data_IF_622857533251
#
_entry.id   IF_622857533251
#
_cell.length_a   1.000
_cell.length_b   1.000
_cell.length_c   1.000
_cell.angle_alpha   90.00
_cell.angle_beta   90.00
_cell.angle_gamma   90.00
#
_symmetry.space_group_name_H-M   'P 1'
#
loop_
_entity.id
_entity.type
_entity.pdbx_description
1 polymer ?
#
# COMPACT_ATOMS: atom_id res chain seq x y z
N UNK A 1 -8.09 1.29 17.91
CA UNK A 1 -6.89 1.59 18.13
C UNK A 1 -6.29 3.01 17.71
N UNK A 2 -6.04 4.08 18.55
CA UNK A 2 -5.24 5.37 18.31
C UNK A 2 -3.80 5.21 18.28
N UNK A 3 -3.18 5.79 17.18
CA UNK A 3 -1.95 6.00 17.02
C UNK A 3 -1.29 6.98 17.07
N UNK A 4 -0.01 7.03 18.22
CA UNK A 4 0.56 8.27 19.19
C UNK A 4 1.03 9.07 18.35
N UNK A 5 1.74 8.53 16.99
CA UNK A 5 2.87 10.05 16.29
C UNK A 5 2.06 10.64 15.26
N UNK A 6 0.80 9.71 14.63
CA UNK A 6 0.62 11.13 13.81
C UNK A 6 -1.02 11.55 14.11
N UNK A 7 -0.44 13.72 14.09
CA UNK A 7 -1.74 14.36 14.59
C UNK A 7 -1.74 14.42 12.72
N UNK A 8 -3.53 14.13 12.83
CA UNK A 8 -4.34 14.29 11.84
C UNK A 8 -4.06 16.19 11.67
N UNK A 9 -3.88 16.62 10.34
CA UNK A 9 -4.02 18.10 9.69
C UNK A 9 -5.23 17.54 9.15
N UNK A 10 -6.25 18.52 10.22
CA UNK A 10 -7.49 18.52 9.30
C UNK A 10 -8.23 18.94 8.02
N UNK A 11 -6.96 19.83 7.32
CA UNK A 11 -6.78 20.20 5.90
C UNK A 11 -6.40 19.50 5.07
N UNK A 12 -5.71 18.33 5.56
CA UNK A 12 -5.02 17.09 4.60
C UNK A 12 -5.50 15.51 4.49
N UNK A 13 -6.21 15.35 3.20
CA UNK A 13 -6.24 13.97 2.96
C UNK A 13 -5.45 13.29 3.79
N UNK A 14 -5.91 12.04 4.17
CA UNK A 14 -5.12 11.41 4.36
C UNK A 14 -5.93 9.60 3.97
N UNK A 15 -4.94 9.08 3.56
CA UNK A 15 -5.44 7.68 2.70
C UNK A 15 -4.31 6.16 4.21
N UNK A 16 -5.31 5.21 4.34
CA UNK A 16 -4.71 4.17 4.53
C UNK A 16 -4.50 2.78 3.59
N UNK A 17 -3.34 2.33 3.98
CA UNK A 17 -3.41 1.25 2.75
C UNK A 17 -2.97 0.16 3.80
N UNK A 18 -3.46 -1.02 4.00
CA UNK A 18 -3.88 -2.23 4.72
C UNK A 18 -2.77 -3.21 3.92
N UNK A 19 -1.63 -4.39 4.73
CA UNK A 19 -0.51 -4.73 4.25
C UNK A 19 -1.26 -6.12 4.38
N UNK A 20 -1.20 -7.25 4.27
CA UNK A 20 -1.78 -8.39 5.31
C UNK A 20 -0.34 -9.68 4.57
N UNK A 21 -0.17 -10.41 5.49
CA UNK A 21 0.15 -11.39 5.05
C UNK A 21 -0.24 -12.66 5.23
N UNK A 22 0.12 -13.02 3.72
CA UNK A 22 -0.93 -14.48 3.79
C UNK A 22 -0.68 -15.86 3.78
N UNK A 23 0.72 -15.66 3.42
CA UNK A 23 1.86 -16.64 4.04
C UNK A 23 1.71 -17.70 4.96
N UNK A 24 2.07 -18.69 4.69
CA UNK A 24 2.77 -20.00 6.10
C UNK A 24 3.76 -19.70 6.84
N UNK A 25 4.18 -18.73 5.99
CA UNK A 25 5.72 -18.16 6.54
C UNK A 25 5.82 -16.71 7.15
N UNK A 26 6.45 -16.31 8.29
CA UNK A 26 6.63 -15.30 8.44
C UNK A 26 7.48 -13.99 7.53
N UNK A 27 6.92 -12.60 7.19
CA UNK A 27 7.67 -12.46 6.14
C UNK A 27 8.64 -10.83 6.99
N UNK A 28 9.97 -10.90 6.30
CA UNK A 28 11.02 -10.00 6.73
C UNK A 28 11.75 -9.40 5.86
N UNK A 29 12.39 -8.19 6.44
CA UNK A 29 12.90 -6.81 5.32
C UNK A 29 11.79 -6.25 4.20
N UNK A 30 10.71 -5.91 5.09
CA UNK A 30 9.64 -5.63 4.31
C UNK A 30 9.93 -3.94 4.18
N UNK A 31 10.09 -3.99 2.41
CA UNK A 31 10.15 -2.58 1.83
C UNK A 31 8.90 -2.32 1.05
N UNK A 32 8.74 -0.85 1.55
CA UNK A 32 7.38 -0.05 0.75
C UNK A 32 8.12 1.10 -0.13
N UNK A 33 7.34 1.15 -1.41
CA UNK A 33 7.76 1.93 -1.94
C UNK A 33 6.17 2.22 -3.12
N UNK A 34 5.30 3.54 -2.62
CA UNK A 34 4.47 4.10 -3.04
C UNK A 34 5.02 5.28 -4.53
N UNK A 35 4.59 4.91 -5.51
CA UNK A 35 4.90 5.98 -6.75
C UNK A 35 3.88 6.34 -7.29
N UNK A 36 4.10 7.45 -7.26
CA UNK A 36 3.24 7.70 -9.06
C UNK A 36 3.90 7.81 -10.25
N UNK A 37 2.96 6.66 -11.00
CA UNK A 37 3.54 6.57 -12.56
C UNK A 37 2.65 7.50 -13.91
N UNK A 38 3.59 8.17 -14.02
CA UNK A 38 2.79 9.23 -15.36
C UNK A 38 3.23 8.83 -16.35
N UNK A 39 2.84 8.57 -17.65
CA UNK A 39 3.30 8.28 -18.73
C UNK A 39 3.73 9.79 -19.77
N UNK A 40 4.93 9.39 -20.31
CA UNK A 40 5.60 10.10 -21.58
C UNK A 40 6.10 9.54 -22.39
N UNK A 41 6.10 10.72 -23.87
CA UNK A 41 6.17 9.57 -24.93
C UNK A 41 7.78 9.98 -25.22
N UNK A 42 8.30 9.24 -26.11
CA UNK A 42 9.42 9.18 -26.38
C UNK A 42 9.67 8.40 -27.69
N UNK A 43 10.88 9.02 -28.41
CA UNK A 43 11.11 8.72 -29.94
C UNK A 43 10.16 9.03 -30.83
N UNK A 44 9.83 10.47 -30.45
CA UNK A 44 9.12 11.17 -31.74
C UNK A 44 7.48 11.03 -31.68
N UNK A 45 6.84 10.31 -30.55
CA UNK A 45 5.54 9.62 -30.71
C UNK A 45 5.86 8.10 -30.98
N UNK A 46 6.95 7.27 -31.14
CA UNK A 46 6.77 5.57 -31.21
C UNK A 46 6.48 5.59 -30.17
N UNK A 47 6.86 5.62 -28.86
CA UNK A 47 6.71 5.13 -27.93
C UNK A 47 6.39 5.44 -26.19
N UNK A 48 5.70 5.26 -25.44
CA UNK A 48 5.24 5.31 -24.25
C UNK A 48 6.26 4.61 -23.20
N UNK A 49 7.03 5.76 -22.24
CA UNK A 49 7.13 5.35 -21.36
C UNK A 49 6.93 5.82 -19.85
N UNK A 50 7.31 5.92 -18.72
CA UNK A 50 6.54 5.85 -17.27
C UNK A 50 8.12 6.86 -16.58
N UNK A 51 7.33 8.01 -16.07
CA UNK A 51 7.89 8.73 -15.42
C UNK A 51 7.12 8.17 -13.60
N UNK A 52 8.38 7.35 -12.45
CA UNK A 52 7.80 7.61 -11.69
C UNK A 52 8.60 8.34 -10.62
N UNK A 53 7.26 9.05 -9.97
CA UNK A 53 7.91 9.55 -8.42
C UNK A 53 7.47 8.86 -7.37
N UNK A 54 8.52 9.32 -6.20
CA UNK A 54 8.48 8.61 -5.09
C UNK A 54 7.47 9.34 -4.58
N UNK A 55 6.16 8.67 -3.24
CA UNK A 55 5.22 9.42 -2.85
C UNK A 55 5.57 9.12 -0.79
N UNK A 56 5.41 9.95 -0.38
CA UNK A 56 5.58 9.87 0.95
C UNK A 56 4.84 9.28 1.89
N UNK A 57 4.99 8.47 2.70
CA UNK A 57 4.68 7.73 3.56
C UNK A 57 5.17 7.54 4.74
N UNK A 58 3.87 7.18 5.87
CA UNK A 58 4.77 6.62 7.25
C UNK A 58 5.28 5.98 7.71
N UNK A 59 5.70 4.74 7.18
CA UNK A 59 6.43 3.96 6.83
C UNK A 59 6.45 3.45 5.64
N UNK A 60 8.56 2.98 5.42
CA UNK A 60 9.17 2.56 4.05
C UNK A 60 9.47 1.53 4.45
N UNK A 61 9.62 0.71 5.72
CA UNK A 61 10.42 -0.40 5.79
C UNK A 61 9.37 -0.81 7.40
N UNK A 62 9.39 -2.25 7.02
CA UNK A 62 9.74 -2.51 8.61
C UNK A 62 9.94 -4.37 8.80
N UNK A 63 10.38 -4.37 10.12
CA UNK A 63 11.42 -5.47 10.05
C UNK A 63 10.73 -6.79 10.18
N UNK A 64 9.45 -6.83 10.62
CA UNK A 64 8.97 -8.16 10.53
C UNK A 64 7.43 -8.19 10.18
N UNK A 65 6.69 -8.98 9.69
CA UNK A 65 5.21 -9.68 9.74
C UNK A 65 5.51 -10.87 9.96
N UNK A 66 4.01 -10.83 10.96
CA UNK A 66 3.91 -12.45 10.92
C UNK A 66 2.91 -13.05 9.84
N UNK A 67 3.39 -14.54 9.66
CA UNK A 67 2.74 -15.49 8.86
C UNK A 67 1.14 -15.36 9.37
N UNK A 68 0.55 -15.89 8.55
CA UNK A 68 -1.24 -16.08 8.84
C UNK A 68 -1.04 -17.05 9.72
N UNK A 69 -1.93 -16.96 10.58
CA UNK A 69 -2.94 -17.90 11.51
C UNK A 69 -3.82 -18.04 11.39
N UNK A 70 -4.57 -18.47 10.97
CA UNK A 70 -6.28 -19.30 11.05
C UNK A 70 -6.69 -19.29 12.16
N UNK A 71 -6.32 -18.50 13.47
CA UNK A 71 -7.14 -18.38 15.03
C UNK A 71 -7.44 -17.35 14.78
N UNK A 72 -9.21 -16.59 15.21
CA UNK A 72 -9.41 -15.94 14.78
C UNK A 72 -9.35 -14.38 15.45
N UNK A 73 -8.79 -14.66 16.51
CA UNK A 73 -8.45 -13.17 17.16
C UNK A 73 -6.91 -12.15 17.01
N UNK A 74 -6.39 -13.11 16.10
CA UNK A 74 -4.48 -12.28 15.81
C UNK A 74 -4.66 -11.92 14.58
N UNK A 75 -4.54 -10.16 14.51
CA UNK A 75 -4.02 -9.54 13.53
C UNK A 75 -2.77 -8.88 13.57
N UNK A 76 -1.97 -10.03 14.12
CA UNK A 76 -0.30 -9.66 13.51
C UNK A 76 0.30 -9.45 12.39
N UNK A 77 -0.39 -10.70 11.70
CA UNK A 77 0.21 -10.54 10.14
C UNK A 77 -0.21 -9.85 9.00
N UNK A 78 -1.36 -8.42 9.85
CA UNK A 78 -1.47 -7.27 8.89
C UNK A 78 -0.91 -5.96 9.49
N UNK A 79 -0.69 -5.29 8.83
CA UNK A 79 -0.57 -3.80 9.45
C UNK A 79 -0.88 -2.81 8.37
N UNK A 80 -1.08 -1.32 8.94
CA UNK A 80 -1.28 0.03 7.99
C UNK A 80 -0.11 0.59 7.76
N UNK A 81 -0.06 1.42 6.44
CA UNK A 81 0.68 2.62 6.17
C UNK A 81 -0.30 3.30 5.85
N UNK A 82 0.36 4.80 5.66
CA UNK A 82 -0.56 5.77 5.96
C UNK A 82 0.45 7.11 4.63
N UNK A 83 -0.48 7.54 3.96
CA UNK A 83 0.20 8.89 3.32
C UNK A 83 -1.06 9.86 3.21
N UNK A 84 0.14 11.11 3.03
CA UNK A 84 -0.85 12.39 3.03
C UNK A 84 -1.16 12.88 1.45
N UNK A 85 -0.44 12.05 0.73
CA UNK A 85 -0.45 12.53 -0.63
C UNK A 85 -1.76 12.29 -1.31
N UNK A 86 -2.38 13.69 -2.20
CA UNK A 86 -3.28 13.47 -2.75
C UNK A 86 -3.71 12.65 -3.83
N UNK A 87 -3.82 11.10 -3.31
CA UNK A 87 -3.95 10.47 -4.18
C UNK A 87 -5.45 10.24 -5.38
N UNK A 88 -6.19 11.17 -4.79
CA UNK A 88 -7.72 10.96 -5.52
C UNK A 88 -7.52 12.11 -6.70
N UNK A 89 -6.73 13.56 -6.30
CA UNK A 89 -6.34 14.14 -7.37
C UNK A 89 -4.98 13.57 -8.31
N UNK A 90 -4.26 12.70 -8.18
CA UNK A 90 -3.76 11.92 -8.95
C UNK A 90 -4.24 11.17 -9.77
N UNK A 91 -5.22 10.51 -9.66
CA UNK A 91 -5.44 8.74 -10.33
C UNK A 91 -7.09 9.86 -10.78
N UNK A 92 -7.60 10.83 -10.84
CA UNK A 92 -8.52 11.45 -11.20
C UNK A 92 -8.24 11.64 -13.01
N UNK A 93 -6.76 11.69 -13.12
CA UNK A 93 -6.41 11.37 -15.08
C UNK A 93 -6.43 10.16 -14.67
N UNK A 94 -6.98 9.29 -15.87
CA UNK A 94 -7.02 7.99 -16.49
C UNK A 94 -5.69 7.50 -16.88
N UNK A 95 -4.69 8.57 -17.42
CA UNK A 95 -3.72 8.35 -17.61
C UNK A 95 -2.13 7.99 -16.64
N UNK A 96 -2.78 8.92 -15.00
CA UNK A 96 -1.82 8.55 -14.31
C UNK A 96 -2.29 7.14 -13.24
N UNK A 97 -1.22 6.41 -12.76
CA UNK A 97 -1.48 5.46 -11.60
C UNK A 97 -0.82 5.65 -10.32
N UNK A 98 -1.03 5.46 -9.65
CA UNK A 98 -0.32 5.29 -7.89
C UNK A 98 -0.16 3.34 -8.31
N UNK A 99 1.11 3.37 -8.04
CA UNK A 99 1.71 1.99 -7.59
C UNK A 99 1.96 2.07 -6.23
N UNK A 100 1.91 1.03 -5.25
CA UNK A 100 2.48 0.24 -4.52
C UNK A 100 3.24 -0.88 -4.56
N UNK A 101 4.31 -0.89 -4.17
CA UNK A 101 5.32 -2.28 -4.44
C UNK A 101 5.30 -2.53 -3.34
N UNK A 102 5.67 -3.83 -2.56
CA UNK A 102 5.68 -4.53 -1.38
C UNK A 102 7.04 -5.60 -1.41
N UNK A 103 7.74 -5.34 -1.28
CA UNK A 103 9.15 -6.38 -1.57
C UNK A 103 9.28 -7.11 -0.11
N UNK A 104 9.52 -8.20 -0.23
CA UNK A 104 9.43 -9.23 1.51
C UNK A 104 10.25 -10.27 1.18
N UNK A 105 11.31 -11.04 2.03
CA UNK A 105 11.84 -12.42 2.14
C UNK A 105 10.78 -12.89 3.29
N UNK A 106 10.53 -14.10 2.80
CA UNK A 106 10.06 -15.10 3.17
C UNK A 106 11.36 -16.04 4.15
N UNK A 107 10.69 -16.10 5.13
CA UNK A 107 11.50 -16.39 6.76
C UNK A 107 12.48 -18.30 6.29
N UNK A 108 11.49 -18.80 5.51
CA UNK A 108 12.01 -20.47 5.09
C UNK A 108 12.96 -20.35 3.93
N UNK A 109 12.83 -19.74 3.05
CA UNK A 109 13.30 -19.74 1.77
C UNK A 109 14.14 -18.73 1.36
N UNK A 110 14.56 -17.61 1.82
CA UNK A 110 15.08 -16.75 1.99
C UNK A 110 14.92 -15.39 0.51
N UNK A 111 13.73 -15.95 0.10
CA UNK A 111 13.30 -15.69 -1.16
C UNK A 111 12.76 -14.43 -1.24
N UNK A 112 13.33 -13.16 -1.97
CA UNK A 112 12.66 -11.92 -2.27
C UNK A 112 11.26 -12.20 -2.78
N UNK A 113 9.95 -11.96 -2.52
CA UNK A 113 8.69 -11.77 -3.06
C UNK A 113 8.37 -10.40 -3.34
N UNK A 114 7.98 -9.97 -4.49
CA UNK A 114 8.00 -8.67 -5.08
C UNK A 114 6.46 -8.57 -5.24
N UNK A 115 5.40 -8.00 -4.79
CA UNK A 115 4.25 -7.80 -5.17
C UNK A 115 4.01 -6.13 -5.45
N UNK A 116 3.25 -5.96 -7.02
CA UNK A 116 2.69 -4.68 -7.16
C UNK A 116 0.87 -4.75 -6.54
N UNK A 117 0.50 -3.53 -6.77
CA UNK A 117 -0.82 -2.93 -6.82
C UNK A 117 -0.80 -1.89 -7.30
N UNK A 118 -1.67 -2.19 -8.49
CA UNK A 118 -1.89 -0.53 -9.06
C UNK A 118 -3.53 0.13 -8.85
N UNK A 119 -3.69 1.53 -8.07
CA UNK A 119 -4.25 1.90 -7.97
C UNK A 119 -4.93 3.33 -9.05
N UNK A 120 -6.36 2.96 -10.39
CA UNK A 120 -6.08 3.40 -11.11
C UNK A 120 -7.39 3.96 -11.59
N UNK A 121 -7.79 4.67 -10.08
CA UNK A 121 -9.19 5.28 -10.26
C UNK A 121 -9.78 5.53 -8.75
N UNK A 122 -10.33 6.68 -8.52
CA UNK A 122 -10.77 6.38 -7.46
C UNK A 122 -11.82 5.76 -6.71
N UNK A 123 -12.72 4.74 -7.64
CA UNK A 123 -13.25 3.31 -7.11
C UNK A 123 -12.36 2.71 -5.71
N UNK A 124 -11.20 2.85 -5.98
CA UNK A 124 -10.54 2.12 -4.96
C UNK A 124 -10.45 2.33 -3.35
N UNK A 125 -10.63 4.34 -3.60
CA UNK A 125 -11.45 4.72 -2.26
C UNK A 125 -12.04 4.38 -1.89
N UNK A 126 -12.11 4.13 -0.51
CA UNK A 126 -13.41 3.91 0.63
C UNK A 126 -13.09 5.02 1.59
N UNK A 127 -14.36 6.08 1.26
CA UNK A 127 -14.46 6.77 2.80
C UNK A 127 -15.41 5.91 3.60
N UNK A 128 -15.52 6.61 5.07
CA UNK A 128 -16.08 6.32 6.07
C UNK A 128 -16.12 4.69 6.44
N UNK A 129 -15.12 3.85 5.66
CA UNK A 129 -15.01 2.55 5.97
C UNK A 129 -13.81 2.24 7.21
N UNK A 130 -13.79 0.87 7.64
CA UNK A 130 -12.56 0.33 8.95
C UNK A 130 -12.55 -0.83 7.81
N UNK A 131 -11.04 -1.15 8.00
CA UNK A 131 -10.58 -2.19 7.34
C UNK A 131 -11.18 -2.88 8.12
N UNK A 132 -11.28 -4.59 8.08
CA UNK A 132 -11.42 -5.95 8.69
C UNK A 132 -10.36 -6.11 8.99
N UNK A 133 -9.92 -6.52 9.86
CA UNK A 133 -8.77 -7.07 10.56
C UNK A 133 -8.47 -8.29 10.64
N UNK A 134 -6.99 -8.85 10.43
CA UNK A 134 -7.30 -10.41 9.81
C UNK A 134 -6.43 -10.40 8.31
N UNK A 135 -6.96 -11.35 8.08
CA UNK A 135 -6.67 -12.06 6.71
C UNK A 135 -7.39 -11.55 5.42
N UNK A 136 -8.58 -10.70 6.15
CA UNK A 136 -9.05 -10.11 4.92
C UNK A 136 -8.92 -8.74 4.31
N UNK A 137 -8.56 -8.78 3.62
CA UNK A 137 -8.36 -7.44 2.50
C UNK A 137 -10.15 -6.30 2.67
N UNK A 138 -10.79 -7.22 2.33
CA UNK A 138 -12.29 -6.27 2.75
C UNK A 138 -12.17 -4.86 4.10
N UNK A 139 -13.44 -4.47 4.09
CA UNK A 139 -13.63 -2.89 4.66
C UNK A 139 -15.33 -3.24 5.11
N UNK A 140 -15.85 -2.65 6.14
CA UNK A 140 -16.60 -2.39 6.59
C UNK A 140 -17.05 -0.84 6.25
N UNK A 141 -18.34 -0.45 6.47
CA UNK A 141 -18.68 0.79 7.06
C UNK A 141 -18.92 0.95 8.33
N UNK A 142 -18.98 2.48 8.73
CA UNK A 142 -18.64 3.15 9.98
C UNK A 142 -19.76 2.97 10.74
#
# INVERSE_FOLDING_TARGET
>A
MRFPDFEPNPNKYFYVIKIVNKSRFDAYDIRLNLVKKEPYIVNDGAKINHRLTSLETSAKFKDHLFRYKKDENYGENAYMIRTDEDIAGLIIDPNISVRLTVCARHGLTNLTRIVHHEFTSTSYIKKDHEFVFGSSLGVKIQ
#
